data_IF_962001071905
#
_entry.id   IF_962001071905
#
_cell.length_a   1.000
_cell.length_b   1.000
_cell.length_c   1.000
_cell.angle_alpha   90.00
_cell.angle_beta   90.00
_cell.angle_gamma   90.00
#
_symmetry.space_group_name_H-M   'P 1'
#
loop_
_entity.id
_entity.type
_entity.pdbx_description
1 polymer ?
#
# COMPACT_ATOMS: atom_id res chain seq x y z
N UNK A 1 -4.57 -13.77 -16.11
CA UNK A 1 -3.39 -14.58 -16.31
C UNK A 1 -2.23 -14.76 -15.30
N UNK A 2 -1.97 -16.18 -15.79
CA UNK A 2 -1.39 -16.65 -14.82
C UNK A 2 0.09 -16.03 -14.57
N UNK A 3 0.23 -14.99 -15.69
CA UNK A 3 1.48 -13.89 -15.44
C UNK A 3 1.26 -13.15 -14.31
N UNK A 4 0.01 -12.63 -14.36
CA UNK A 4 -0.11 -11.30 -13.52
C UNK A 4 -0.47 -12.27 -11.84
N UNK A 5 -0.87 -13.25 -11.79
CA UNK A 5 -0.80 -14.32 -10.80
C UNK A 5 0.30 -14.12 -10.12
N UNK A 6 1.35 -14.76 -10.93
CA UNK A 6 3.02 -14.85 -10.25
C UNK A 6 3.50 -13.87 -9.88
N UNK A 7 3.24 -12.33 -10.31
CA UNK A 7 4.03 -11.16 -10.12
C UNK A 7 3.28 -11.05 -8.48
N UNK A 8 1.85 -11.38 -8.44
CA UNK A 8 1.15 -10.68 -7.30
C UNK A 8 1.45 -11.95 -6.15
N UNK A 9 1.84 -13.11 -6.88
CA UNK A 9 2.31 -13.84 -5.55
C UNK A 9 3.81 -13.94 -4.93
N UNK A 10 4.90 -13.05 -5.96
CA UNK A 10 6.37 -12.82 -5.30
C UNK A 10 6.03 -11.34 -4.81
N UNK A 11 4.99 -10.28 -4.74
CA UNK A 11 5.23 -9.53 -4.26
C UNK A 11 4.30 -9.97 -2.82
N UNK A 12 3.18 -10.42 -2.55
CA UNK A 12 2.64 -10.97 -1.49
C UNK A 12 4.05 -11.80 -0.56
N UNK A 13 4.83 -12.28 -0.95
CA UNK A 13 6.04 -13.54 -0.70
C UNK A 13 6.92 -12.20 0.22
N UNK A 14 7.22 -11.35 -0.61
CA UNK A 14 8.42 -10.30 0.16
C UNK A 14 7.38 -9.26 0.88
N UNK A 15 6.00 -9.17 0.89
CA UNK A 15 5.24 -8.48 2.28
C UNK A 15 4.95 -9.01 2.86
N UNK A 16 5.20 -10.66 3.36
CA UNK A 16 4.45 -11.64 4.22
C UNK A 16 6.37 -11.61 4.76
N UNK A 17 7.38 -11.11 4.11
CA UNK A 17 8.79 -11.81 4.72
C UNK A 17 8.98 -10.92 5.41
N UNK A 18 8.80 -9.30 5.08
CA UNK A 18 8.54 -7.98 5.99
C UNK A 18 8.01 -8.16 7.19
N UNK A 19 6.72 -8.37 6.99
CA UNK A 19 5.85 -9.00 7.69
C UNK A 19 6.56 -9.90 9.10
N UNK A 20 7.01 -10.68 9.20
CA UNK A 20 7.68 -11.73 9.55
C UNK A 20 8.75 -11.01 10.54
N UNK A 21 9.46 -10.36 9.58
CA UNK A 21 10.97 -9.44 10.64
C UNK A 21 10.52 -8.60 11.13
N UNK A 22 9.68 -7.72 11.27
CA UNK A 22 8.98 -6.88 11.79
C UNK A 22 7.94 -7.24 12.52
N UNK A 23 7.58 -8.32 13.12
CA UNK A 23 6.70 -8.39 13.92
C UNK A 23 6.97 -9.57 14.73
N UNK A 24 8.12 -10.50 14.28
CA UNK A 24 8.48 -11.56 14.67
C UNK A 24 6.96 -12.44 14.76
N UNK A 25 6.50 -12.83 13.63
CA UNK A 25 5.58 -13.63 12.94
C UNK A 25 6.06 -14.68 12.01
N UNK A 26 5.29 -16.06 11.88
CA UNK A 26 5.67 -16.55 11.09
C UNK A 26 5.59 -16.31 9.56
N UNK A 27 6.49 -16.78 8.81
CA UNK A 27 6.79 -16.34 6.98
C UNK A 27 5.17 -16.99 5.93
N UNK A 28 5.08 -18.05 6.83
CA UNK A 28 3.91 -18.51 6.35
C UNK A 28 2.29 -18.12 7.02
N UNK A 29 1.47 -17.71 5.51
CA UNK A 29 0.12 -17.10 6.02
C UNK A 29 -0.73 -17.36 4.91
N UNK A 30 -2.05 -17.43 5.16
CA UNK A 30 -2.85 -17.68 3.69
C UNK A 30 -2.45 -16.63 3.00
N UNK A 31 -2.70 -16.57 1.19
CA UNK A 31 -2.36 -15.30 0.68
C UNK A 31 -3.86 -14.81 0.74
N UNK A 32 -4.95 -14.97 0.87
CA UNK A 32 -6.15 -14.28 1.00
C UNK A 32 -5.83 -13.31 2.12
N UNK A 33 -5.87 -12.06 2.06
CA UNK A 33 -6.01 -10.23 2.77
C UNK A 33 -6.92 -10.14 3.03
N UNK A 34 -8.03 -10.55 2.82
CA UNK A 34 -9.65 -10.62 3.30
C UNK A 34 -9.60 -9.77 5.35
N UNK A 35 -8.76 -10.87 5.82
CA UNK A 35 -8.95 -10.29 7.41
C UNK A 35 -8.14 -8.68 7.66
N UNK A 36 -7.31 -8.51 6.61
CA UNK A 36 -6.75 -7.43 6.98
C UNK A 36 -7.37 -6.26 6.22
N UNK A 37 -8.42 -6.15 4.92
CA UNK A 37 -9.48 -5.78 4.55
C UNK A 37 -10.56 -5.28 5.54
N UNK A 38 -11.21 -6.57 6.31
CA UNK A 38 -12.49 -6.77 7.47
C UNK A 38 -11.68 -5.54 8.62
N UNK A 39 -10.51 -5.39 9.64
CA UNK A 39 -9.90 -4.41 9.65
C UNK A 39 -9.47 -2.61 9.12
N UNK A 40 -9.99 -2.78 8.37
CA UNK A 40 -9.88 -1.05 7.68
C UNK A 40 -8.90 -1.00 6.82
N UNK A 41 -8.24 -2.53 6.35
CA UNK A 41 -6.46 -2.22 5.77
C UNK A 41 -7.17 -2.00 3.89
N UNK A 42 -6.77 -0.72 3.29
CA UNK A 42 -7.15 -0.96 1.41
C UNK A 42 -6.38 -1.18 1.28
N UNK A 43 -5.85 -2.25 -0.09
CA UNK A 43 -4.60 -2.71 -0.66
C UNK A 43 -5.34 -2.01 -2.13
N UNK A 44 -4.66 -1.00 -2.73
CA UNK A 44 -4.62 -0.68 -4.16
C UNK A 44 -2.82 -0.58 -4.68
N UNK A 45 -3.46 -1.24 -6.53
CA UNK A 45 -2.21 -1.06 -6.89
C UNK A 45 -2.48 -0.22 -7.90
N UNK A 46 -1.50 1.21 -7.86
CA UNK A 46 -1.95 2.20 -8.57
C UNK A 46 -1.43 1.99 -10.31
N UNK A 47 -1.17 0.97 -9.98
CA UNK A 47 -0.52 0.48 -11.74
C UNK A 47 -1.28 -0.95 -11.75
N UNK A 48 -1.67 -1.07 -13.21
CA UNK A 48 -2.87 -2.37 -13.64
C UNK A 48 -0.99 -2.73 -13.83
N UNK A 49 -0.50 -3.78 -13.89
CA UNK A 49 0.92 -3.95 -15.05
C UNK A 49 0.30 -5.15 -15.69
N UNK A 50 0.25 -4.86 -17.03
CA UNK A 50 -0.48 -5.30 -18.37
C UNK A 50 1.32 -6.21 -18.45
N UNK A 51 0.59 -7.27 -19.01
CA UNK A 51 1.77 -7.98 -19.88
C UNK A 51 2.38 -7.07 -21.21
N UNK A 52 1.44 -6.10 -21.90
CA UNK A 52 2.01 -5.50 -22.61
C UNK A 52 2.10 -4.01 -22.23
N UNK A 53 3.79 -3.62 -21.93
CA UNK A 53 3.97 -2.43 -21.20
C UNK A 53 3.70 -1.58 -21.81
N UNK A 54 4.09 -1.32 -23.52
CA UNK A 54 3.43 -0.40 -24.10
C UNK A 54 1.86 -0.17 -24.20
N UNK A 55 0.69 -1.24 -24.29
CA UNK A 55 -0.44 -1.21 -24.33
C UNK A 55 -0.89 -0.53 -22.93
N UNK A 56 -0.01 -0.58 -21.91
CA UNK A 56 -0.72 -0.26 -20.71
C UNK A 56 -0.68 0.91 -19.97
N UNK A 57 -0.02 2.15 -21.12
CA UNK A 57 0.29 3.38 -20.47
C UNK A 57 -0.84 4.17 -20.40
N UNK A 58 -1.68 4.17 -21.31
CA UNK A 58 -2.64 4.52 -21.49
C UNK A 58 -3.93 4.16 -20.40
N UNK A 59 -4.07 2.67 -20.01
CA UNK A 59 -4.63 2.02 -19.32
C UNK A 59 -4.71 2.32 -17.72
N UNK A 60 -3.02 2.63 -17.51
CA UNK A 60 -2.62 2.63 -16.18
C UNK A 60 -2.69 4.77 -15.74
N UNK A 61 -3.05 5.33 -16.88
CA UNK A 61 -3.50 6.30 -16.12
C UNK A 61 -4.85 6.44 -16.29
N UNK A 62 -5.83 5.82 -16.69
CA UNK A 62 -7.30 6.19 -16.27
C UNK A 62 -6.98 5.23 -14.85
N UNK A 63 -6.90 4.02 -14.93
CA UNK A 63 -6.82 3.89 -13.14
C UNK A 63 -6.45 4.39 -12.36
N UNK A 64 -5.18 5.06 -12.01
CA UNK A 64 -4.35 6.00 -11.36
C UNK A 64 -5.69 7.37 -10.91
N UNK A 65 -6.04 7.74 -12.14
CA UNK A 65 -7.20 8.64 -12.18
C UNK A 65 -8.27 8.16 -10.99
N UNK A 66 -8.82 6.81 -11.21
CA UNK A 66 -9.95 6.72 -10.77
C UNK A 66 -9.28 5.91 -8.95
N UNK A 67 -8.34 5.19 -9.06
CA UNK A 67 -7.64 5.62 -7.33
C UNK A 67 -7.70 6.97 -6.74
N UNK A 68 -6.86 8.12 -7.47
CA UNK A 68 -6.95 9.35 -6.94
C UNK A 68 -8.50 9.38 -6.46
N UNK A 69 -9.50 9.47 -7.74
CA UNK A 69 -10.77 10.18 -7.23
C UNK A 69 -11.12 9.39 -6.15
N UNK A 70 -11.11 8.10 -5.55
CA UNK A 70 -11.93 7.16 -4.76
C UNK A 70 -10.61 7.40 -3.58
N UNK A 71 -9.41 7.44 -3.37
CA UNK A 71 -8.66 8.36 -2.08
C UNK A 71 -9.55 9.55 -1.65
N UNK A 72 -9.54 10.76 -2.60
CA UNK A 72 -10.19 11.39 -2.11
C UNK A 72 -11.17 11.67 -1.80
N UNK A 73 -11.94 10.82 -2.27
CA UNK A 73 -13.42 10.60 -1.17
C UNK A 73 -13.35 9.93 -0.20
N UNK A 74 -12.49 9.22 0.04
CA UNK A 74 -12.19 8.00 1.57
C UNK A 74 -12.00 9.59 2.18
N UNK A 75 -10.82 10.58 1.86
CA UNK A 75 -10.29 11.22 2.39
C UNK A 75 -11.42 12.15 3.35
N UNK A 76 -12.13 12.35 2.56
CA UNK A 76 -13.43 13.48 3.01
C UNK A 76 -14.65 13.00 3.48
N UNK A 77 -13.95 11.63 4.45
CA UNK A 77 -15.01 10.59 5.61
C UNK A 77 -14.25 10.40 6.18
N UNK A 78 -12.78 10.07 6.10
CA UNK A 78 -11.67 9.92 7.05
C UNK A 78 -10.75 10.95 7.61
N UNK A 79 -10.89 11.53 8.51
CA UNK A 79 -10.12 12.41 9.63
C UNK A 79 -8.50 12.24 9.18
N UNK A 80 -8.51 10.96 9.47
CA UNK A 80 -6.76 10.69 9.46
C UNK A 80 -6.87 9.47 8.83
N UNK A 81 -5.48 9.03 8.40
CA UNK A 81 -4.91 7.77 7.54
C UNK A 81 -3.48 7.44 7.84
N UNK A 82 -3.44 6.58 7.88
CA UNK A 82 -2.30 5.54 7.78
C UNK A 82 -2.04 5.53 6.17
N UNK A 83 -0.83 6.14 5.60
CA UNK A 83 -0.47 5.55 3.91
C UNK A 83 0.63 4.82 4.50
N UNK A 84 0.71 4.21 3.27
CA UNK A 84 1.89 2.72 3.07
C UNK A 84 1.79 3.01 1.81
N UNK A 85 3.12 3.41 1.54
CA UNK A 85 3.78 4.45 0.28
C UNK A 85 4.87 3.04 -0.18
N UNK A 86 4.48 2.47 -0.93
CA UNK A 86 5.53 1.47 -1.82
C UNK A 86 5.96 1.90 -2.90
N UNK A 87 6.67 2.43 -3.42
CA UNK A 87 7.60 3.08 -4.70
C UNK A 87 7.13 4.44 -4.75
N UNK A 88 7.80 5.00 -6.16
CA UNK A 88 7.30 5.82 -6.48
C UNK A 88 5.75 6.51 -6.94
N UNK A 89 5.21 5.51 -7.83
CA UNK A 89 3.70 5.49 -8.63
C UNK A 89 2.78 5.67 -6.82
N UNK A 90 2.67 4.39 -5.81
CA UNK A 90 2.16 4.90 -4.80
C UNK A 90 2.48 6.45 -4.13
N UNK A 91 3.55 7.11 -3.95
CA UNK A 91 3.81 7.96 -3.81
C UNK A 91 3.53 9.30 -4.75
N UNK A 92 3.39 9.51 -6.23
CA UNK A 92 2.40 9.77 -7.18
C UNK A 92 1.33 10.33 -6.46
N UNK A 93 0.70 8.76 -6.43
CA UNK A 93 -0.81 8.65 -6.03
C UNK A 93 -1.20 9.45 -5.10
N UNK A 94 -0.39 9.28 -4.43
CA UNK A 94 -0.18 10.51 -2.74
C UNK A 94 -0.72 11.73 -2.72
N UNK A 95 0.29 12.45 -3.94
CA UNK A 95 0.42 13.74 -4.06
C UNK A 95 -0.77 14.41 -4.99
N UNK A 96 -0.82 13.51 -5.61
CA UNK A 96 -2.16 13.75 -6.55
C UNK A 96 -3.28 13.49 -6.04
N UNK A 97 -3.57 13.16 -4.99
CA UNK A 97 -4.93 13.24 -4.04
C UNK A 97 -4.82 14.34 -2.94
N UNK A 98 -3.57 14.74 -2.67
CA UNK A 98 -3.34 15.91 -1.73
C UNK A 98 -3.40 17.23 -2.48
N UNK A 99 -3.39 17.26 -3.83
CA UNK A 99 -3.27 18.41 -4.52
C UNK A 99 -5.04 18.54 -5.03
N UNK A 100 -5.80 17.73 -5.47
CA UNK A 100 -7.11 17.70 -4.94
C UNK A 100 -8.15 17.80 -3.70
N UNK A 101 -7.51 17.78 -2.36
CA UNK A 101 -8.14 17.90 -0.70
C UNK A 101 -8.13 19.57 -0.89
N UNK A 102 -9.14 19.97 -0.40
CA UNK A 102 -9.17 21.05 -0.02
C UNK A 102 -8.84 22.01 1.37
N UNK A 103 -8.61 20.73 2.21
CA UNK A 103 -8.41 20.55 3.64
C UNK A 103 -6.93 20.42 3.72
N UNK A 104 -6.53 19.78 5.45
CA UNK A 104 -5.47 19.92 5.80
C UNK A 104 -5.15 18.29 6.12
N UNK A 105 -4.30 17.63 5.81
CA UNK A 105 -3.92 16.19 5.96
C UNK A 105 -2.83 16.22 7.08
N UNK A 106 -2.67 17.08 7.72
CA UNK A 106 -0.89 16.87 8.72
C UNK A 106 -1.16 16.16 9.71
N UNK A 107 -2.22 15.41 10.11
CA UNK A 107 -2.68 14.35 10.87
C UNK A 107 -2.07 13.56 11.01
N UNK A 108 -2.04 12.75 9.16
CA UNK A 108 -1.92 11.77 8.32
C UNK A 108 -0.62 11.20 8.80
N UNK A 109 0.01 9.63 9.20
CA UNK A 109 1.08 8.88 8.77
C UNK A 109 1.68 8.29 7.70
N UNK A 110 2.42 9.15 6.97
CA UNK A 110 2.92 8.65 5.65
C UNK A 110 4.26 7.67 6.08
N UNK A 111 4.21 6.66 5.84
CA UNK A 111 5.39 5.50 5.54
C UNK A 111 6.04 4.97 4.34
N UNK A 112 7.08 5.57 4.05
CA UNK A 112 7.75 5.53 2.60
C UNK A 112 8.68 4.37 2.58
N UNK A 113 8.46 3.37 1.57
CA UNK A 113 10.16 2.69 0.94
C UNK A 113 9.91 2.13 -0.02
N UNK A 114 10.68 1.83 -0.62
CA UNK A 114 11.06 1.29 -2.28
C UNK A 114 10.11 -0.08 -2.39
N UNK A 115 9.31 -0.21 -3.44
CA UNK A 115 8.30 -1.32 -3.41
C UNK A 115 8.83 -2.33 -3.17
N UNK A 116 7.82 -3.57 -3.13
CA UNK A 116 8.16 -4.82 -2.65
C UNK A 116 8.92 -6.02 -3.70
N UNK A 117 8.87 -5.41 -5.21
CA UNK A 117 9.36 -6.02 -5.98
C UNK A 117 10.40 -6.63 -5.69
N UNK A 118 10.98 -7.78 -6.46
CA UNK A 118 12.39 -8.25 -6.35
C UNK A 118 13.53 -7.49 -6.35
N UNK A 119 13.39 -6.22 -7.49
CA UNK A 119 14.41 -5.45 -8.09
C UNK A 119 14.46 -4.27 -6.74
N UNK A 120 13.28 -3.79 -5.80
CA UNK A 120 13.78 -3.02 -4.92
C UNK A 120 13.60 -3.65 -4.01
N UNK A 121 13.19 -4.71 -3.60
CA UNK A 121 13.12 -5.57 -1.58
C UNK A 121 14.42 -4.89 -0.97
N UNK A 122 15.38 -5.27 -1.43
CA UNK A 122 16.39 -5.46 -0.55
C UNK A 122 16.92 -3.83 -1.32
N UNK A 123 16.47 -3.08 -1.41
CA UNK A 123 17.49 -1.63 -1.48
C UNK A 123 16.24 -0.74 -0.36
N UNK A 124 15.50 -1.38 0.45
CA UNK A 124 14.99 -0.42 1.70
C UNK A 124 13.53 -0.81 1.78
N UNK A 125 12.85 -1.66 1.12
CA UNK A 125 11.88 -2.61 1.80
C UNK A 125 12.09 -3.39 2.82
N UNK A 126 12.78 -3.99 2.31
CA UNK A 126 12.99 -5.16 3.53
C UNK A 126 13.56 -4.31 4.81
N UNK A 127 13.54 -4.05 6.06
CA UNK A 127 13.88 -3.30 7.28
C UNK A 127 12.66 -2.33 7.43
N UNK A 128 11.89 -1.67 6.53
CA UNK A 128 11.46 -0.52 6.18
C UNK A 128 9.90 -0.94 7.69
N UNK A 129 9.99 -1.60 7.68
CA UNK A 129 9.02 -2.21 9.06
C UNK A 129 7.68 -1.24 9.17
N UNK A 130 7.25 -1.28 7.68
CA UNK A 130 5.62 -0.70 7.77
C UNK A 130 4.59 -1.48 8.59
N UNK A 131 4.56 -2.68 9.18
CA UNK A 131 3.36 -3.17 10.05
C UNK A 131 3.64 -2.32 11.27
N UNK A 132 4.64 -2.69 12.07
CA UNK A 132 4.64 -2.37 12.93
C UNK A 132 4.67 -0.66 13.30
N UNK A 133 5.17 0.10 12.53
CA UNK A 133 4.84 1.42 12.65
C UNK A 133 3.48 1.87 12.36
N UNK A 134 2.85 1.24 11.46
CA UNK A 134 1.72 1.25 11.04
C UNK A 134 0.41 1.22 12.56
N UNK A 135 0.72 0.44 13.25
CA UNK A 135 -0.07 0.45 14.19
C UNK A 135 0.65 1.02 15.34
N UNK A 136 1.75 1.74 15.23
CA UNK A 136 2.33 2.96 16.62
C UNK A 136 1.36 3.61 16.34
N UNK A 137 1.24 4.28 14.84
CA UNK A 137 0.65 5.42 14.24
C UNK A 137 -1.03 5.68 14.56
N UNK A 138 -1.71 4.15 14.90
CA UNK A 138 -3.14 3.33 14.34
C UNK A 138 -3.41 3.76 16.30
N UNK A 139 -2.23 3.60 17.21
CA UNK A 139 -2.72 3.63 18.80
C UNK A 139 -2.13 4.79 19.03
N UNK A 140 -1.38 6.06 18.38
CA UNK A 140 -1.21 6.63 19.03
C UNK A 140 -2.74 8.02 18.72
N UNK A 141 -3.38 7.34 18.06
CA UNK A 141 -4.75 7.98 17.74
C UNK A 141 -5.92 7.37 18.66
N UNK A 142 -5.47 6.42 19.42
CA UNK A 142 -6.36 5.87 20.62
C UNK A 142 -6.94 4.55 19.60
N UNK A 143 -6.83 4.37 18.44
CA UNK A 143 -7.16 3.21 17.41
C UNK A 143 -6.23 1.59 17.82
N UNK A 144 -7.37 1.02 17.67
CA UNK A 144 -6.51 -0.64 17.98
C UNK A 144 -5.49 -0.93 16.62
N UNK A 145 -4.69 -1.70 16.94
CA UNK A 145 -3.91 -1.93 16.04
C UNK A 145 -4.11 -3.19 14.87
N UNK A 146 -3.74 -3.33 13.96
CA UNK A 146 -3.80 -4.16 12.96
C UNK A 146 -3.38 -5.77 13.89
N UNK A 147 -4.20 -6.29 13.14
CA UNK A 147 -3.35 -7.72 13.11
C UNK A 147 -3.43 -8.46 12.13
N UNK A 148 -2.04 -8.05 11.68
CA UNK A 148 -1.56 -8.49 10.76
C UNK A 148 -1.08 -10.26 10.36
#
# INVERSE_FOLDING_TARGET
SNASRGLGDVYKRQMFKERSEDLGLPVDRPADLSDWAGQGVLLLNSALTTEAGVAGKHQNQGWENAVVHALSSLCAVQPRLVWVLWGKSAERVHRDVLGRLQGNRAEDVCLRSPHPSPLSAYRGFFGSRPYSQANAALQSWGGDPIQW
#
